data_IF_057370720697
#
_entry.id   IF_057370720697
#
_cell.length_a   1.000
_cell.length_b   1.000
_cell.length_c   1.000
_cell.angle_alpha   90.00
_cell.angle_beta   90.00
_cell.angle_gamma   90.00
#
_symmetry.space_group_name_H-M   'P 1'
#
loop_
_entity.id
_entity.type
_entity.pdbx_description
1 polymer ?
#
# COMPACT_ATOMS: atom_id res chain seq x y z
N UNK A 1 48.08 26.56 16.79
CA UNK A 1 47.41 25.35 16.59
C UNK A 1 46.75 24.76 17.29
N UNK A 2 45.57 25.27 17.78
CA UNK A 2 45.26 25.02 18.95
C UNK A 2 43.22 25.30 18.45
N UNK A 3 42.41 25.66 17.04
CA UNK A 3 41.29 25.47 17.44
C UNK A 3 40.12 25.16 16.68
N UNK A 4 41.13 24.08 15.87
CA UNK A 4 40.44 23.22 14.65
C UNK A 4 39.79 22.02 15.10
N UNK A 5 40.34 21.44 16.63
CA UNK A 5 39.76 20.49 17.11
C UNK A 5 37.92 20.65 17.72
N UNK A 6 37.60 21.33 18.12
CA UNK A 6 36.51 21.75 18.94
C UNK A 6 35.31 21.72 18.12
N UNK A 7 35.41 22.04 16.77
CA UNK A 7 33.89 21.76 15.79
C UNK A 7 33.87 20.56 15.02
N UNK A 8 34.64 19.99 15.92
CA UNK A 8 34.79 17.85 14.97
C UNK A 8 33.59 17.40 16.00
N UNK A 9 33.60 17.85 17.38
CA UNK A 9 33.25 16.95 18.80
C UNK A 9 31.54 17.60 18.81
N UNK A 10 31.46 18.96 18.39
CA UNK A 10 29.77 19.30 18.42
C UNK A 10 28.91 18.82 17.36
N UNK A 11 29.69 18.59 16.24
CA UNK A 11 28.68 18.01 14.72
C UNK A 11 28.25 16.52 14.87
N UNK A 12 29.46 15.79 15.65
CA UNK A 12 29.04 14.19 16.18
C UNK A 12 27.93 13.99 17.01
N UNK A 13 27.89 15.13 18.37
CA UNK A 13 27.01 15.24 19.15
C UNK A 13 25.33 15.33 19.01
N UNK A 14 25.23 15.92 17.70
CA UNK A 14 24.39 16.46 17.29
C UNK A 14 23.89 14.85 16.61
N UNK A 15 24.28 14.32 16.00
CA UNK A 15 24.35 13.18 15.19
C UNK A 15 23.73 12.10 16.02
N UNK A 16 24.06 12.00 17.28
CA UNK A 16 23.99 10.75 18.64
C UNK A 16 22.63 10.96 18.35
N UNK A 17 22.32 12.75 18.80
CA UNK A 17 20.64 12.72 19.84
C UNK A 17 19.79 12.36 19.10
N UNK A 18 19.89 12.22 17.36
CA UNK A 18 18.90 12.34 16.46
C UNK A 18 18.63 10.57 16.44
N UNK A 19 19.43 9.47 16.82
CA UNK A 19 19.31 8.08 16.50
C UNK A 19 18.40 7.80 17.71
N UNK A 20 17.93 9.03 18.99
CA UNK A 20 17.17 7.98 20.02
C UNK A 20 15.69 8.10 19.91
N UNK A 21 15.10 8.69 18.87
CA UNK A 21 13.65 9.59 18.91
C UNK A 21 12.87 8.85 17.86
N UNK A 22 13.42 7.62 17.41
CA UNK A 22 12.13 6.80 16.95
C UNK A 22 11.77 5.99 17.46
N UNK A 23 10.75 6.13 18.40
CA UNK A 23 9.51 5.55 18.78
C UNK A 23 8.92 4.88 17.76
N UNK A 24 9.22 3.31 17.75
CA UNK A 24 8.81 2.37 16.70
C UNK A 24 7.21 2.80 16.69
N UNK A 25 6.58 3.10 15.62
CA UNK A 25 5.09 3.09 15.34
C UNK A 25 4.97 1.50 14.75
N UNK A 26 4.64 1.07 16.04
CA UNK A 26 3.95 -0.04 15.87
C UNK A 26 2.23 0.02 16.60
N UNK A 27 1.71 1.19 15.96
CA UNK A 27 -0.16 0.92 16.21
C UNK A 27 -0.47 0.82 14.50
N UNK A 28 -0.40 -0.15 14.13
CA UNK A 28 -1.41 -0.70 12.73
C UNK A 28 -2.33 0.47 12.33
N UNK A 29 -2.96 0.95 11.67
CA UNK A 29 -3.94 1.88 11.74
C UNK A 29 -4.75 0.75 11.22
N UNK A 30 -5.28 -0.41 11.31
CA UNK A 30 -6.17 -1.65 10.83
C UNK A 30 -8.12 -1.42 11.70
N UNK A 31 -7.89 -0.45 12.56
CA UNK A 31 -9.04 -0.42 12.73
C UNK A 31 -9.79 0.63 12.87
N UNK A 32 -9.53 1.81 11.73
CA UNK A 32 -10.19 2.99 10.96
C UNK A 32 -9.70 2.77 9.44
N UNK A 33 -9.88 1.80 9.04
CA UNK A 33 -9.76 1.84 7.51
C UNK A 33 -11.42 2.46 7.09
N UNK A 34 -11.43 3.75 7.04
CA UNK A 34 -12.40 4.38 6.12
C UNK A 34 -11.61 4.25 4.40
N UNK A 35 -12.83 4.26 3.88
CA UNK A 35 -12.73 4.38 2.06
C UNK A 35 -11.49 5.28 1.61
N UNK A 36 -11.01 6.44 2.28
CA UNK A 36 -9.67 7.26 1.84
C UNK A 36 -8.68 6.44 2.13
N UNK A 37 -8.86 5.10 2.78
CA UNK A 37 -7.23 4.16 2.89
C UNK A 37 -7.06 3.97 1.87
N UNK A 38 -8.08 3.11 1.17
CA UNK A 38 -7.99 2.00 -0.27
C UNK A 38 -7.24 3.22 -1.24
N UNK A 39 -8.26 4.16 -1.48
CA UNK A 39 -7.48 5.09 -2.22
C UNK A 39 -6.15 5.43 -1.92
N UNK A 40 -5.98 5.72 -0.85
CA UNK A 40 -4.36 6.35 -0.66
C UNK A 40 -3.20 5.24 -1.23
N UNK A 41 -4.14 4.08 -0.76
CA UNK A 41 -3.09 2.57 -0.86
C UNK A 41 -3.05 2.62 -2.54
N UNK A 42 -3.95 2.48 -3.40
CA UNK A 42 -4.30 2.51 -4.48
C UNK A 42 -3.27 3.38 -5.39
N UNK A 43 -3.42 4.88 -5.21
CA UNK A 43 -2.58 5.80 -5.52
C UNK A 43 -1.05 5.32 -5.34
N UNK A 44 -0.53 5.24 -4.11
CA UNK A 44 0.63 4.69 -3.41
C UNK A 44 1.43 3.72 -4.43
N UNK A 45 0.62 3.13 -4.72
CA UNK A 45 0.79 2.12 -5.97
C UNK A 45 0.51 2.26 -7.23
N UNK A 46 0.35 3.34 -7.90
CA UNK A 46 0.14 4.07 -9.49
C UNK A 46 -1.14 3.09 -9.89
N UNK A 47 -1.82 2.52 -8.95
CA UNK A 47 -2.80 1.49 -9.44
C UNK A 47 -3.95 2.46 -9.89
N UNK A 48 -4.37 2.50 -11.66
CA UNK A 48 -5.60 3.08 -12.02
C UNK A 48 -6.74 2.49 -11.93
N UNK A 49 -7.77 3.14 -11.12
CA UNK A 49 -9.14 2.84 -11.45
C UNK A 49 -10.13 3.83 -11.86
N UNK A 50 -11.14 3.49 -11.72
CA UNK A 50 -11.82 4.25 -12.43
C UNK A 50 -12.98 4.94 -11.12
N UNK A 51 -13.55 3.69 -10.22
CA UNK A 51 -14.11 4.04 -9.21
C UNK A 51 -14.30 2.82 -7.36
N UNK A 52 -14.48 3.14 -6.46
CA UNK A 52 -14.04 2.15 -5.58
C UNK A 52 -15.48 2.46 -4.86
N UNK A 53 -16.70 1.09 -4.65
CA UNK A 53 -17.66 1.30 -4.00
C UNK A 53 -17.31 0.12 -2.49
N UNK A 54 -17.45 0.76 -1.45
CA UNK A 54 -17.79 -0.29 -0.55
C UNK A 54 -18.92 -0.88 -0.15
N UNK A 55 -19.35 -1.71 -0.20
CA UNK A 55 -20.40 -2.84 0.28
C UNK A 55 -19.81 -3.78 1.44
N UNK A 56 -20.52 -3.75 2.08
CA UNK A 56 -20.15 -4.18 4.10
C UNK A 56 -19.30 -4.73 4.21
N UNK A 57 -18.83 -5.78 3.52
CA UNK A 57 -17.34 -6.51 4.27
C UNK A 57 -16.52 -6.33 3.19
N UNK A 58 -16.86 -5.44 2.06
CA UNK A 58 -15.71 -5.48 1.18
C UNK A 58 -15.55 -4.68 0.14
N UNK A 59 -14.36 -4.24 -0.73
CA UNK A 59 -14.87 -3.40 -2.07
C UNK A 59 -14.33 -3.44 -3.07
N UNK A 60 -15.53 -2.37 -3.55
CA UNK A 60 -15.48 -2.73 -5.12
C UNK A 60 -14.63 -2.23 -6.00
N UNK A 61 -13.78 -2.33 -6.48
CA UNK A 61 -13.12 -1.51 -7.33
C UNK A 61 -13.11 -1.68 -8.65
N UNK A 62 -13.99 -0.55 -9.25
CA UNK A 62 -13.91 -0.42 -11.19
C UNK A 62 -12.54 -0.23 -11.63
N UNK A 63 -12.11 -0.84 -12.43
CA UNK A 63 -10.64 -0.54 -13.05
C UNK A 63 -10.66 0.43 -14.33
N UNK A 64 -9.95 1.34 -14.80
CA UNK A 64 -10.47 1.96 -15.98
C UNK A 64 -10.29 0.58 -17.08
N UNK A 65 -9.56 -0.27 -17.01
CA UNK A 65 -9.81 -0.97 -18.01
C UNK A 65 -10.52 -2.31 -18.20
N UNK A 66 -12.30 -1.77 -17.74
CA UNK A 66 -13.33 -2.60 -17.56
C UNK A 66 -13.07 -3.97 -16.64
N UNK A 67 -11.92 -4.38 -16.02
CA UNK A 67 -12.05 -4.94 -14.89
C UNK A 67 -12.08 -4.41 -13.62
N UNK A 68 -12.93 -5.91 -12.98
CA UNK A 68 -13.77 -5.43 -11.45
C UNK A 68 -12.59 -6.14 -10.31
N UNK A 69 -12.43 -5.73 -9.20
CA UNK A 69 -11.32 -5.98 -8.11
C UNK A 69 -12.26 -6.09 -7.22
N UNK A 70 -12.36 -7.28 -6.36
CA UNK A 70 -13.55 -7.15 -4.98
C UNK A 70 -11.85 -7.63 -3.81
N UNK A 71 -11.91 -6.47 -3.00
CA UNK A 71 -11.12 -6.51 -1.70
C UNK A 71 -11.96 -6.74 -0.66
N UNK A 72 -11.56 -7.87 0.35
CA UNK A 72 -12.62 -7.88 1.65
C UNK A 72 -11.77 -6.78 2.83
N UNK A 73 -12.56 -6.24 3.45
CA UNK A 73 -12.31 -5.14 4.15
C UNK A 73 -11.64 -5.85 5.66
N UNK A 74 -11.60 -7.11 6.02
CA UNK A 74 -11.11 -7.37 7.27
C UNK A 74 -9.93 -7.79 6.75
N UNK A 75 -8.87 -8.11 5.36
CA UNK A 75 -7.51 -8.22 5.59
C UNK A 75 -6.65 -7.43 5.13
N UNK A 76 -5.45 -7.20 5.12
CA UNK A 76 -4.55 -6.16 5.46
C UNK A 76 -4.61 -5.66 3.71
N UNK A 77 -5.24 -4.34 3.91
CA UNK A 77 -5.22 -4.16 2.16
C UNK A 77 -3.97 -3.92 1.48
N UNK A 78 -3.13 -3.21 2.39
CA UNK A 78 -1.67 -2.96 1.64
C UNK A 78 -0.69 -4.41 1.14
N UNK A 79 -0.87 -5.66 1.81
CA UNK A 79 -0.87 -6.65 1.28
C UNK A 79 -1.37 -6.99 0.25
N UNK A 80 -3.24 -7.40 0.02
CA UNK A 80 -4.15 -7.34 -1.24
C UNK A 80 -3.49 -6.45 -2.35
N UNK A 81 -3.08 -5.20 -2.21
CA UNK A 81 -3.11 -4.14 -2.99
C UNK A 81 -2.05 -4.59 -4.19
N UNK A 82 -0.89 -4.86 -3.37
CA UNK A 82 0.46 -5.30 -3.51
C UNK A 82 -0.03 -6.83 -3.86
N UNK A 83 0.09 -7.58 -3.61
CA UNK A 83 -0.50 -8.78 -4.66
C UNK A 83 -1.57 -8.25 -5.93
N UNK A 84 -2.78 -7.40 -5.72
CA UNK A 84 -3.31 -6.65 -6.30
C UNK A 84 -1.89 -6.52 -8.34
N UNK A 85 -0.71 -5.57 -7.54
CA UNK A 85 -0.28 -4.98 -8.90
C UNK A 85 0.77 -5.89 -9.41
N UNK A 86 1.19 -6.67 -8.45
CA UNK A 86 2.05 -8.28 -9.25
C UNK A 86 1.27 -8.75 -9.79
N UNK A 87 0.05 -9.39 -9.83
CA UNK A 87 -0.92 -9.91 -10.54
C UNK A 87 -1.50 -9.10 -12.16
N UNK A 88 -1.49 -7.75 -11.81
CA UNK A 88 -1.79 -6.68 -12.94
C UNK A 88 -0.52 -6.84 -14.11
N UNK A 89 0.56 -6.36 -13.72
CA UNK A 89 1.84 -6.31 -14.10
C UNK A 89 2.04 -7.68 -14.71
N UNK A 90 1.65 -8.73 -14.31
CA UNK A 90 2.02 -10.30 -15.19
C UNK A 90 0.74 -10.47 -16.31
N UNK A 91 -0.23 -10.08 -15.70
CA UNK A 91 -1.14 -10.14 -16.89
C UNK A 91 -0.82 -8.94 -18.16
N UNK A 92 -0.21 -7.91 -17.61
CA UNK A 92 -0.06 -7.10 -18.60
C UNK A 92 1.07 -7.65 -19.61
N UNK A 93 2.16 -8.32 -18.91
CA UNK A 93 3.63 -8.67 -19.61
C UNK A 93 2.73 -10.09 -20.82
N UNK A 94 1.75 -10.33 -20.07
CA UNK A 94 1.01 -11.93 -20.77
C UNK A 94 0.17 -11.00 -21.75
N UNK A 95 -0.37 -9.99 -22.20
CA UNK A 95 -0.67 -9.35 -23.10
C UNK A 95 -2.41 -9.67 -22.48
N UNK A 96 -3.17 -10.51 -20.91
CA UNK A 96 -4.22 -10.73 -20.72
C UNK A 96 -5.43 -9.57 -20.18
N UNK A 97 -6.40 -9.57 -20.38
CA UNK A 97 -7.58 -8.96 -19.87
C UNK A 97 -8.26 -10.11 -18.58
N UNK A 98 -8.14 -9.32 -17.56
CA UNK A 98 -9.49 -10.06 -17.01
C UNK A 98 -11.04 -9.52 -16.89
N UNK A 99 -12.04 -9.91 -16.18
CA UNK A 99 -13.43 -9.60 -16.30
C UNK A 99 -13.03 -9.13 -14.80
N UNK A 100 -13.01 -10.42 -13.57
CA UNK A 100 -12.81 -9.93 -12.42
C UNK A 100 -11.98 -10.64 -11.45
N UNK A 101 -11.50 -9.83 -10.45
CA UNK A 101 -10.52 -10.39 -9.26
C UNK A 101 -11.03 -10.35 -8.29
N UNK A 102 -10.98 -11.80 -6.95
CA UNK A 102 -11.66 -11.78 -6.18
C UNK A 102 -10.55 -12.31 -4.74
N UNK A 103 -10.58 -11.31 -4.35
CA UNK A 103 -9.24 -11.40 -3.11
C UNK A 103 -10.11 -11.70 -1.99
N UNK A 104 -11.30 -12.24 -2.34
CA UNK A 104 -12.11 -12.48 -0.77
C UNK A 104 -12.10 -13.65 -0.28
N UNK A 105 -11.63 -14.79 -0.84
CA UNK A 105 -11.41 -16.15 -0.42
C UNK A 105 -10.12 -16.31 -0.59
N UNK A 106 -9.40 -17.33 0.21
CA UNK A 106 -8.08 -17.59 0.55
C UNK A 106 -7.05 -17.50 -0.87
N UNK A 107 -7.33 -18.01 -1.93
CA UNK A 107 -6.53 -18.19 -3.01
C UNK A 107 -7.31 -16.83 -3.99
N UNK A 108 -6.94 -16.01 -4.71
CA UNK A 108 -7.49 -14.88 -5.60
C UNK A 108 -8.08 -15.50 -6.82
N UNK A 109 -9.27 -15.42 -6.92
CA UNK A 109 -9.70 -15.94 -8.26
C UNK A 109 -9.90 -14.99 -9.32
N UNK A 110 -9.27 -15.43 -10.33
CA UNK A 110 -9.33 -14.61 -11.56
C UNK A 110 -10.72 -15.12 -12.66
N UNK A 111 -11.47 -14.46 -13.22
CA UNK A 111 -12.21 -14.67 -13.76
C UNK A 111 -12.00 -13.93 -15.13
N UNK A 112 -11.51 -14.61 -16.37
CA UNK A 112 -11.47 -13.74 -17.35
C UNK A 112 -12.76 -13.37 -18.57
#
# INVERSE_FOLDING_TARGET
>A
MLTGYSILLLTGFSYLVQLRFFPDALISPISKQSFASIAAVLERKKIAYESIEKIDNYYLIRMKDNGEVLIPDKKNLEEQVSSLQLILARLKIEGKTFRRLDFRYEKTVILF
#
